data_IF_877589359569
#
_entry.id   IF_877589359569
#
_cell.length_a   1.000
_cell.length_b   1.000
_cell.length_c   1.000
_cell.angle_alpha   90.00
_cell.angle_beta   90.00
_cell.angle_gamma   90.00
#
_symmetry.space_group_name_H-M   'P 1'
#
loop_
_entity.id
_entity.type
_entity.pdbx_description
1 polymer ?
#
# COMPACT_ATOMS: atom_id res chain seq x y z
N UNK A 1 32.32 12.22 13.25
CA UNK A 1 30.92 12.40 13.82
C UNK A 1 30.09 11.28 12.99
N UNK A 2 29.17 11.25 14.30
CA UNK A 2 28.17 9.87 13.70
C UNK A 2 27.52 10.36 12.21
N UNK A 3 27.31 9.95 11.24
CA UNK A 3 26.39 9.47 10.38
C UNK A 3 25.70 9.66 10.74
N UNK A 4 24.13 10.33 10.16
CA UNK A 4 22.91 10.61 10.05
C UNK A 4 22.23 9.61 10.01
N UNK A 5 21.17 8.28 10.61
CA UNK A 5 20.63 7.40 10.11
C UNK A 5 20.10 7.90 8.91
N UNK A 6 19.21 6.67 7.84
CA UNK A 6 18.23 6.81 7.39
C UNK A 6 16.82 7.86 7.46
N UNK A 7 16.69 6.77 8.54
CA UNK A 7 15.46 7.14 9.31
C UNK A 7 15.99 8.70 9.59
N UNK A 8 16.64 9.35 10.48
CA UNK A 8 17.15 10.47 10.73
C UNK A 8 16.59 11.99 9.66
N UNK A 9 17.30 11.35 8.45
CA UNK A 9 17.28 12.17 7.06
C UNK A 9 15.96 12.18 6.83
N UNK A 10 14.74 11.13 6.71
CA UNK A 10 13.11 11.47 6.19
C UNK A 10 12.91 12.42 7.42
N UNK A 11 12.74 11.66 8.90
CA UNK A 11 12.15 12.68 10.14
C UNK A 11 12.71 14.27 9.71
N UNK A 12 14.16 14.84 9.30
CA UNK A 12 14.43 15.99 8.78
C UNK A 12 14.07 17.11 8.12
N UNK A 13 14.01 16.06 7.05
CA UNK A 13 13.20 16.43 5.70
C UNK A 13 11.50 16.73 5.91
N UNK A 14 10.79 16.09 7.20
CA UNK A 14 9.11 16.39 7.32
C UNK A 14 9.58 17.29 7.89
N UNK A 15 10.49 17.75 8.98
CA UNK A 15 10.28 18.86 9.97
C UNK A 15 10.83 20.00 9.31
N UNK A 16 11.04 19.90 7.72
CA UNK A 16 11.61 21.14 7.45
C UNK A 16 12.89 21.54 7.77
N UNK A 17 13.66 20.79 7.98
CA UNK A 17 15.26 21.13 8.90
C UNK A 17 16.35 20.22 7.95
N UNK A 18 17.17 20.69 7.79
CA UNK A 18 18.78 20.99 7.02
C UNK A 18 19.68 19.25 7.25
N UNK A 19 19.01 18.17 6.57
CA UNK A 19 20.12 17.19 6.93
C UNK A 19 21.35 16.57 6.29
N UNK A 20 22.24 16.23 6.20
CA UNK A 20 23.67 15.96 5.74
C UNK A 20 23.44 15.56 4.17
N UNK A 21 22.12 15.12 3.34
CA UNK A 21 21.98 14.82 2.11
C UNK A 21 20.63 14.66 2.06
N UNK A 22 19.58 15.05 1.29
CA UNK A 22 18.69 15.03 0.75
C UNK A 22 17.95 13.23 0.67
N UNK A 23 17.15 13.21 1.33
CA UNK A 23 16.43 11.59 1.95
C UNK A 23 15.85 11.35 0.17
N UNK A 24 16.12 10.04 -0.26
CA UNK A 24 15.62 9.59 -1.43
C UNK A 24 14.69 8.15 -1.47
N UNK A 25 14.54 8.30 -2.85
CA UNK A 25 13.83 6.63 -3.28
C UNK A 25 14.08 6.58 -4.68
N UNK A 26 14.39 5.46 -5.39
CA UNK A 26 14.70 5.51 -6.58
C UNK A 26 14.32 3.56 -6.44
N UNK A 27 13.07 3.60 -7.13
CA UNK A 27 12.79 1.91 -7.49
C UNK A 27 13.28 1.83 -9.09
N UNK A 28 13.46 0.97 -9.34
CA UNK A 28 13.96 -0.04 -10.63
C UNK A 28 12.84 -0.58 -11.62
N UNK A 29 12.09 -0.55 -12.70
CA UNK A 29 11.67 -1.77 -13.32
C UNK A 29 12.51 -2.46 -13.41
N UNK A 30 12.19 -3.75 -13.47
CA UNK A 30 12.96 -4.92 -13.52
C UNK A 30 14.04 -5.07 -14.63
N UNK A 31 13.74 -4.71 -16.08
CA UNK A 31 14.45 -4.84 -17.19
C UNK A 31 15.55 -3.88 -17.28
N UNK A 32 15.43 -2.32 -16.46
CA UNK A 32 16.54 -1.53 -15.67
C UNK A 32 17.34 -2.12 -14.43
N UNK A 33 16.76 -2.35 -13.23
CA UNK A 33 17.40 -3.25 -12.58
C UNK A 33 18.51 -4.66 -13.36
N UNK A 34 17.67 -5.39 -13.87
CA UNK A 34 18.59 -6.39 -14.78
C UNK A 34 20.30 -5.81 -15.43
N UNK A 35 19.78 -4.50 -16.31
CA UNK A 35 20.89 -4.30 -17.03
C UNK A 35 21.88 -3.95 -15.79
N UNK A 36 21.69 -3.26 -14.37
CA UNK A 36 23.05 -2.61 -13.83
C UNK A 36 23.25 -3.84 -12.73
N UNK A 37 22.44 -4.96 -11.97
CA UNK A 37 22.57 -5.94 -11.74
C UNK A 37 24.21 -6.36 -12.08
N UNK A 38 25.23 -6.37 -13.42
CA UNK A 38 26.45 -6.77 -13.73
C UNK A 38 27.43 -5.68 -12.88
N UNK A 39 27.16 -4.40 -12.48
CA UNK A 39 27.61 -3.33 -12.84
C UNK A 39 28.24 -2.92 -11.36
N UNK A 40 26.93 -3.41 -10.01
CA UNK A 40 26.50 -3.46 -8.90
C UNK A 40 26.60 -4.41 -8.16
N UNK A 41 26.69 -4.65 -6.64
CA UNK A 41 26.03 -5.57 -5.97
C UNK A 41 25.20 -5.85 -6.02
N UNK A 42 24.34 -7.27 -5.16
CA UNK A 42 23.02 -7.51 -5.75
C UNK A 42 21.67 -6.49 -4.75
N UNK A 43 22.19 -5.80 -3.55
CA UNK A 43 21.60 -5.16 -3.01
C UNK A 43 21.94 -3.26 -2.88
N UNK A 44 22.09 -3.18 -4.41
CA UNK A 44 22.69 -1.92 -4.81
C UNK A 44 22.28 -0.73 -4.31
N UNK A 45 20.43 -1.13 -4.30
CA UNK A 45 19.27 -0.33 -4.03
C UNK A 45 19.25 0.45 -2.66
N UNK A 46 19.94 -0.90 -1.93
CA UNK A 46 20.54 -0.40 -0.06
C UNK A 46 21.58 0.28 -0.07
N UNK A 47 22.68 -0.52 -1.26
CA UNK A 47 24.24 0.63 -1.00
C UNK A 47 24.22 1.34 -1.42
N UNK A 48 24.31 1.22 -2.91
CA UNK A 48 24.87 2.42 -3.86
C UNK A 48 23.72 3.34 -3.96
N UNK A 49 22.75 2.91 -4.36
CA UNK A 49 21.55 3.98 -4.58
C UNK A 49 21.49 4.66 -2.73
N UNK A 50 21.29 3.80 -2.46
CA UNK A 50 21.39 3.87 -0.55
C UNK A 50 19.98 4.89 -0.27
N UNK A 51 18.76 4.33 -0.80
CA UNK A 51 17.51 4.44 -0.64
C UNK A 51 16.73 4.56 0.80
N UNK A 52 15.98 5.40 1.16
CA UNK A 52 15.81 6.22 2.61
C UNK A 52 14.20 5.62 2.94
N UNK A 53 13.63 5.28 1.58
CA UNK A 53 12.40 5.21 1.58
C UNK A 53 12.01 3.49 0.92
N UNK A 54 11.06 2.80 1.85
CA UNK A 54 10.10 2.11 1.06
C UNK A 54 8.88 2.37 0.68
N UNK A 55 8.86 1.77 -0.81
CA UNK A 55 7.64 1.74 -1.29
C UNK A 55 7.06 0.17 -1.47
N UNK A 56 5.78 0.13 -1.67
CA UNK A 56 5.35 -0.93 -1.81
C UNK A 56 3.64 -0.76 -2.43
N UNK A 57 3.39 -1.02 -3.72
CA UNK A 57 1.76 -0.83 -4.45
C UNK A 57 1.46 -1.92 -4.76
N UNK A 58 0.01 -1.79 -4.87
CA UNK A 58 -0.68 -2.69 -5.56
C UNK A 58 -1.21 -2.16 -6.89
N UNK A 59 -1.34 -3.18 -7.97
CA UNK A 59 -1.62 -2.46 -9.23
C UNK A 59 -2.39 -3.54 -10.26
N UNK A 60 -2.87 -4.60 -9.13
CA UNK A 60 -3.66 -5.72 -9.66
C UNK A 60 -2.49 -6.61 -9.80
N UNK A 61 -2.54 -8.16 -9.89
CA UNK A 61 -1.72 -9.43 -10.53
C UNK A 61 -1.80 -9.94 -11.76
N UNK A 62 -1.03 -8.92 -12.73
CA UNK A 62 -1.34 -9.56 -14.13
C UNK A 62 -0.69 -10.89 -14.45
N UNK A 63 -1.59 -11.59 -14.97
CA UNK A 63 -1.67 -13.08 -15.05
C UNK A 63 -1.01 -13.44 -16.49
N UNK A 64 -0.22 -14.59 -17.06
CA UNK A 64 -0.45 -14.84 -18.57
C UNK A 64 -1.78 -15.11 -18.88
N UNK A 65 -2.52 -14.59 -20.12
CA UNK A 65 -3.68 -14.64 -20.88
C UNK A 65 -3.83 -16.20 -21.59
N UNK A 66 -2.72 -16.38 -21.96
CA UNK A 66 -2.82 -18.17 -22.42
C UNK A 66 -1.16 -18.57 -22.87
N UNK A 67 -1.38 -19.72 -22.97
CA UNK A 67 0.15 -20.58 -23.36
C UNK A 67 1.14 -20.13 -24.95
N UNK A 68 -0.08 -19.56 -25.94
CA UNK A 68 0.37 -19.54 -26.91
C UNK A 68 1.23 -18.09 -27.08
N UNK A 69 0.43 -17.10 -26.45
CA UNK A 69 0.95 -15.63 -26.35
C UNK A 69 1.63 -15.22 -24.78
N UNK A 70 2.21 -16.40 -24.13
CA UNK A 70 3.30 -15.66 -23.03
C UNK A 70 3.59 -14.20 -22.61
N UNK A 71 3.60 -13.37 -23.57
CA UNK A 71 4.04 -12.01 -23.64
C UNK A 71 2.51 -11.18 -22.99
N UNK A 72 1.94 -11.36 -23.24
CA UNK A 72 0.10 -11.05 -22.42
C UNK A 72 -0.39 -11.59 -21.32
N UNK A 73 -0.29 -10.29 -20.80
CA UNK A 73 -0.91 -10.65 -19.29
C UNK A 73 -2.36 -9.87 -19.20
N UNK A 74 -2.96 -10.47 -18.09
CA UNK A 74 -4.60 -10.07 -17.93
C UNK A 74 -4.50 -9.31 -16.53
N UNK A 75 -4.85 -8.93 -15.76
CA UNK A 75 -4.67 -8.28 -14.52
C UNK A 75 -6.09 -8.22 -13.83
N UNK A 76 -6.89 -8.43 -12.78
CA UNK A 76 -7.54 -8.60 -11.87
C UNK A 76 -8.74 -7.33 -12.49
N UNK A 77 -8.44 -6.60 -13.19
CA UNK A 77 -9.14 -5.48 -13.59
C UNK A 77 -9.59 -6.15 -15.29
N UNK A 78 -9.56 -7.28 -15.98
CA UNK A 78 -9.68 -7.86 -16.99
C UNK A 78 -8.69 -6.92 -17.67
N UNK A 79 -7.64 -6.14 -17.34
CA UNK A 79 -6.71 -5.09 -18.48
C UNK A 79 -5.70 -6.13 -18.92
N UNK A 80 -5.91 -5.98 -20.41
CA UNK A 80 -4.41 -6.93 -21.47
C UNK A 80 -3.67 -6.36 -21.58
N UNK A 81 -2.28 -6.34 -20.98
CA UNK A 81 -1.04 -5.66 -21.04
C UNK A 81 0.00 -6.35 -22.01
N UNK A 82 0.15 -6.02 -22.99
CA UNK A 82 0.88 -6.36 -24.14
C UNK A 82 2.45 -5.92 -23.82
N UNK A 83 3.33 -7.13 -23.22
CA UNK A 83 4.80 -7.01 -23.00
C UNK A 83 5.47 -7.76 -23.61
N UNK A 84 5.32 -8.02 -24.93
CA UNK A 84 6.30 -8.31 -26.22
C UNK A 84 6.92 -7.10 -27.20
N UNK A 85 6.17 -5.74 -26.61
CA UNK A 85 7.18 -4.90 -26.83
C UNK A 85 8.46 -3.89 -26.13
N UNK A 86 8.52 -3.06 -26.63
CA UNK A 86 9.78 -1.85 -25.58
C UNK A 86 9.42 -2.24 -24.06
N UNK A 87 8.29 -2.32 -23.40
CA UNK A 87 8.38 -2.06 -22.21
C UNK A 87 7.45 -3.08 -21.98
N UNK A 88 8.81 -4.35 -21.05
CA UNK A 88 8.44 -5.90 -20.78
C UNK A 88 8.05 -6.13 -19.41
N UNK A 89 8.55 -4.92 -18.58
CA UNK A 89 7.96 -4.85 -16.84
C UNK A 89 6.70 -4.67 -17.01
N UNK A 90 6.23 -3.27 -17.50
CA UNK A 90 4.77 -2.77 -16.98
C UNK A 90 3.98 -3.42 -18.17
N UNK A 91 4.10 -3.00 -19.46
CA UNK A 91 3.58 -3.89 -20.76
C UNK A 91 2.58 -2.59 -21.38
N UNK A 92 1.94 -2.51 -22.25
CA UNK A 92 1.16 -1.48 -23.20
C UNK A 92 -0.07 -2.09 -23.48
N UNK A 93 -1.41 -1.31 -22.85
CA UNK A 93 -2.79 -2.00 -23.36
C UNK A 93 -2.79 -2.12 -24.40
N UNK A 94 -3.40 -3.58 -24.63
CA UNK A 94 -3.34 -3.73 -25.80
C UNK A 94 -5.08 -3.55 -26.60
N UNK A 95 -6.32 -3.18 -25.51
CA UNK A 95 -7.38 -3.09 -25.95
C UNK A 95 -7.50 -2.61 -24.89
N UNK A 96 -8.77 -1.69 -24.99
CA UNK A 96 -9.49 -0.91 -24.07
C UNK A 96 -10.84 -1.74 -23.64
N UNK A 97 -10.37 -2.02 -22.09
CA UNK A 97 -11.42 -2.73 -22.15
C UNK A 97 -13.47 -2.19 -21.62
N UNK A 98 -13.30 -1.08 -22.11
CA UNK A 98 -14.44 -0.31 -22.29
C UNK A 98 -14.58 0.05 -23.82
N UNK A 99 -15.12 -0.25 -24.78
CA UNK A 99 -15.28 0.18 -25.92
C UNK A 99 -16.38 1.09 -26.32
N UNK A 100 -17.14 2.06 -25.39
CA UNK A 100 -17.88 3.13 -25.77
C UNK A 100 -18.83 3.12 -24.13
N UNK A 101 -20.30 4.07 -24.15
CA UNK A 101 -20.34 4.48 -23.22
C UNK A 101 -20.92 2.94 -22.19
N UNK A 102 -21.12 1.99 -22.67
CA UNK A 102 -21.93 1.18 -22.22
C UNK A 102 -21.14 0.38 -20.80
N UNK A 103 -21.57 0.62 -19.78
CA UNK A 103 -21.35 0.18 -18.76
C UNK A 103 -21.64 -0.93 -18.33
N UNK A 104 -22.35 -1.95 -19.52
CA UNK A 104 -23.04 -2.72 -19.05
C UNK A 104 -21.97 -4.36 -19.34
N UNK A 105 -20.98 -3.93 -19.66
CA UNK A 105 -19.60 -5.13 -20.10
C UNK A 105 -18.39 -4.61 -18.64
N UNK A 106 -19.19 -3.94 -18.13
CA UNK A 106 -17.65 -3.57 -16.94
C UNK A 106 -18.15 -5.36 -16.00
N UNK A 107 -17.02 -5.67 -15.64
CA UNK A 107 -17.50 -6.73 -14.39
C UNK A 107 -16.69 -6.53 -12.89
N UNK A 108 -17.26 -6.80 -11.84
CA UNK A 108 -16.23 -5.93 -11.09
C UNK A 108 -15.03 -7.45 -11.04
N UNK A 109 -13.53 -6.77 -10.45
CA UNK A 109 -12.56 -7.40 -10.69
C UNK A 109 -12.66 -8.47 -9.45
N UNK A 110 -12.31 -9.71 -9.65
CA UNK A 110 -11.76 -11.02 -8.82
C UNK A 110 -10.86 -10.44 -7.80
N UNK A 111 -11.44 -9.82 -6.67
CA UNK A 111 -9.81 -9.70 -5.76
C UNK A 111 -9.65 -10.38 -5.20
N UNK A 112 -8.03 -10.84 -5.46
CA UNK A 112 -7.29 -12.03 -4.27
C UNK A 112 -6.89 -11.18 -3.40
N UNK A 113 -8.29 -11.43 -2.49
CA UNK A 113 -7.61 -10.49 -0.94
C UNK A 113 -6.68 -11.51 0.11
N UNK A 114 -6.46 -12.43 -0.20
CA UNK A 114 -5.46 -13.14 0.27
C UNK A 114 -4.23 -13.05 0.05
N UNK A 115 -3.88 -12.96 -1.37
CA UNK A 115 -2.70 -12.30 -1.79
C UNK A 115 -1.96 -10.84 -1.77
N UNK A 116 -3.31 -10.05 -1.47
CA UNK A 116 -3.33 -8.78 -1.52
C UNK A 116 -2.94 -8.11 0.27
N UNK A 117 -3.69 -9.20 1.07
CA UNK A 117 -3.02 -9.19 2.42
C UNK A 117 -1.64 -9.41 2.96
N UNK A 118 -1.15 -10.94 2.27
CA UNK A 118 -0.16 -11.25 2.74
C UNK A 118 0.95 -10.20 1.96
N UNK A 119 0.98 -9.76 0.78
CA UNK A 119 1.53 -8.78 0.58
C UNK A 119 2.09 -7.72 1.11
N UNK A 120 0.65 -6.55 1.35
CA UNK A 120 0.96 -5.29 1.75
C UNK A 120 1.38 -5.28 3.33
N UNK A 121 1.16 -6.51 4.15
CA UNK A 121 1.46 -6.36 5.56
C UNK A 121 2.99 -7.02 5.48
N UNK A 122 3.58 -7.49 4.65
CA UNK A 122 4.81 -8.41 4.62
C UNK A 122 6.04 -7.51 5.16
N UNK A 123 6.08 -6.37 4.23
CA UNK A 123 7.58 -5.89 5.00
C UNK A 123 7.26 -5.25 6.37
N UNK A 124 6.33 -4.92 7.21
CA UNK A 124 6.41 -4.34 8.22
C UNK A 124 6.37 -5.81 8.72
N UNK A 125 5.76 -6.49 8.69
CA UNK A 125 5.62 -7.97 9.64
C UNK A 125 7.19 -8.92 9.63
N UNK A 126 8.06 -8.96 8.47
CA UNK A 126 9.41 -8.98 8.23
C UNK A 126 10.45 -7.96 8.96
N UNK A 127 9.67 -7.18 9.55
CA UNK A 127 10.85 -6.42 10.43
C UNK A 127 10.40 -5.87 11.29
N UNK A 128 9.45 -6.45 12.19
CA UNK A 128 8.76 -6.57 13.21
C UNK A 128 8.46 -5.05 13.39
N UNK A 129 7.49 -4.57 12.53
CA UNK A 129 7.10 -3.58 13.40
C UNK A 129 5.75 -3.63 13.10
N UNK A 130 4.49 -2.32 14.03
CA UNK A 130 3.32 -2.82 14.34
C UNK A 130 3.02 -1.85 13.12
N UNK A 131 1.44 -1.80 12.47
CA UNK A 131 0.50 -2.19 11.19
C UNK A 131 -0.04 -1.49 11.58
N UNK A 132 -0.28 0.08 11.24
CA UNK A 132 -1.67 0.51 11.55
C UNK A 132 -2.11 1.06 9.79
N UNK A 133 -3.46 0.90 9.89
CA UNK A 133 -4.28 1.15 8.55
C UNK A 133 -5.28 1.72 8.60
N UNK A 134 -5.30 2.86 7.85
CA UNK A 134 -6.27 4.26 7.55
C UNK A 134 -7.49 3.85 6.50
N UNK A 135 -8.61 3.43 7.35
CA UNK A 135 -9.72 3.52 5.95
C UNK A 135 -11.10 4.69 6.79
N UNK A 136 -11.85 5.34 5.81
CA UNK A 136 -12.67 5.69 6.19
C UNK A 136 -13.76 4.57 6.12
N UNK A 137 -15.43 5.22 6.68
CA UNK A 137 -16.61 4.35 6.46
C UNK A 137 -16.24 3.65 7.63
N UNK A 138 -17.46 2.40 7.56
CA UNK A 138 -17.94 1.46 8.05
C UNK A 138 -17.47 0.14 7.13
N UNK A 139 -15.75 -0.42 8.22
CA UNK A 139 -15.56 -1.68 7.61
C UNK A 139 -15.50 -2.61 8.61
N UNK A 140 -16.24 -2.43 9.80
CA UNK A 140 -16.49 -3.18 11.06
C UNK A 140 -16.55 -4.79 10.78
N UNK A 141 -16.85 -5.10 9.13
CA UNK A 141 -17.04 -6.95 9.07
C UNK A 141 -16.19 -7.20 8.19
N UNK A 142 -15.16 -5.87 8.44
CA UNK A 142 -13.48 -6.72 7.88
C UNK A 142 -12.38 -6.77 8.93
N UNK A 143 -12.93 -6.44 9.86
CA UNK A 143 -12.13 -6.26 11.50
C UNK A 143 -11.27 -7.54 11.68
N UNK A 144 -12.36 -9.02 11.77
CA UNK A 144 -11.73 -10.51 12.10
C UNK A 144 -10.56 -11.07 10.83
N UNK A 145 -10.72 -10.18 9.51
CA UNK A 145 -9.88 -10.65 8.71
C UNK A 145 -8.51 -9.67 9.07
N UNK A 146 -9.00 -8.96 9.07
CA UNK A 146 -7.30 -7.69 9.36
C UNK A 146 -7.04 -8.23 10.65
N UNK A 147 -7.17 -8.65 11.59
CA UNK A 147 -6.79 -9.28 12.87
C UNK A 147 -6.06 -10.04 12.41
N UNK A 148 -6.33 -11.26 11.87
CA UNK A 148 -5.59 -12.16 11.31
C UNK A 148 -4.39 -12.23 10.44
N UNK A 149 -4.67 -11.60 9.78
CA UNK A 149 -3.35 -10.92 8.81
C UNK A 149 -2.54 -10.21 9.37
N UNK A 150 -2.55 -9.59 10.85
CA UNK A 150 -1.47 -8.94 11.84
C UNK A 150 -1.77 -7.43 11.49
N UNK A 151 -2.89 -6.62 11.58
CA UNK A 151 -3.45 -5.29 11.48
C UNK A 151 -2.89 -5.26 13.27
N UNK A 152 -2.54 -3.96 13.83
CA UNK A 152 -2.38 -3.85 15.39
C UNK A 152 -3.00 -2.78 15.58
N UNK A 153 -3.54 -1.76 14.78
CA UNK A 153 -4.00 -0.86 15.15
C UNK A 153 -4.88 0.03 14.05
N UNK A 154 -6.22 -0.01 14.04
CA UNK A 154 -7.28 0.70 13.11
C UNK A 154 -7.61 2.35 13.17
N UNK A 155 -7.24 2.98 12.36
CA UNK A 155 -7.77 4.77 11.78
C UNK A 155 -8.53 4.40 10.72
N UNK A 156 -9.39 5.20 10.78
CA UNK A 156 -9.62 6.75 11.65
C UNK A 156 -10.84 5.41 12.82
N UNK A 157 -10.80 5.53 13.99
CA UNK A 157 -12.18 5.05 14.94
C UNK A 157 -13.14 6.48 15.22
N UNK A 158 -14.10 6.31 14.52
CA UNK A 158 -14.64 7.04 14.40
C UNK A 158 -16.49 6.77 14.93
N UNK A 159 -16.48 7.14 16.50
CA UNK A 159 -17.76 7.21 18.03
C UNK A 159 -19.34 7.18 16.56
N UNK A 160 -19.03 8.08 15.79
CA UNK A 160 -20.85 8.03 15.06
C UNK A 160 -20.61 7.08 13.93
N UNK A 161 -19.78 6.34 13.99
CA UNK A 161 -19.89 4.94 12.82
C UNK A 161 -20.14 3.22 13.62
N UNK A 162 -18.81 3.92 14.43
CA UNK A 162 -18.88 2.37 15.28
C UNK A 162 -19.15 2.38 16.99
N UNK A 163 -20.00 1.36 17.21
CA UNK A 163 -20.39 1.21 19.10
C UNK A 163 -18.88 0.69 19.75
N UNK A 164 -18.58 2.01 20.48
CA UNK A 164 -17.06 1.57 21.18
C UNK A 164 -17.34 0.47 22.16
N UNK A 165 -18.22 0.31 22.77
CA UNK A 165 -18.52 -0.74 23.76
C UNK A 165 -18.41 -1.86 23.03
N UNK A 166 -18.94 -2.14 22.41
CA UNK A 166 -19.38 -3.59 21.26
C UNK A 166 -17.93 -3.62 21.02
N UNK A 167 -17.31 -2.81 20.09
CA UNK A 167 -15.87 -3.01 20.11
C UNK A 167 -14.79 -3.65 20.96
N UNK A 168 -15.13 -2.73 21.79
CA UNK A 168 -14.00 -3.33 23.12
C UNK A 168 -14.18 -4.54 23.74
N UNK A 169 -15.40 -5.26 23.73
CA UNK A 169 -16.00 -6.57 23.65
C UNK A 169 -15.05 -7.34 22.75
N UNK A 170 -15.87 -6.89 21.57
CA UNK A 170 -15.51 -8.20 20.48
C UNK A 170 -14.10 -8.11 19.74
N UNK A 171 -13.01 -6.98 19.87
CA UNK A 171 -11.81 -6.75 19.45
C UNK A 171 -10.83 -6.26 20.20
N UNK A 172 -11.45 -5.66 21.44
CA UNK A 172 -10.11 -5.03 22.24
C UNK A 172 -9.32 -5.70 23.13
N UNK A 173 -9.05 -7.07 22.81
CA UNK A 173 -7.94 -7.89 22.54
C UNK A 173 -6.84 -8.02 21.95
N UNK A 174 -7.45 -7.63 20.79
CA UNK A 174 -6.42 -8.20 19.31
C UNK A 174 -6.32 -6.92 18.67
N UNK A 175 -7.10 -5.79 18.83
CA UNK A 175 -6.44 -4.95 17.74
C UNK A 175 -6.96 -3.35 18.40
N UNK A 176 -6.34 -2.96 18.55
CA UNK A 176 -6.04 -1.51 19.44
C UNK A 176 -6.80 -0.33 18.13
N UNK A 177 -6.85 0.95 18.34
CA UNK A 177 -8.22 1.81 17.70
C UNK A 177 -7.30 3.24 17.73
N UNK A 178 -7.26 3.96 16.47
CA UNK A 178 -6.36 5.55 16.76
C UNK A 178 -7.62 6.49 16.43
N UNK A 179 -8.57 7.12 17.18
CA UNK A 179 -9.40 7.86 16.74
C UNK A 179 -10.47 8.04 18.14
N UNK A 180 -11.44 7.83 17.86
CA UNK A 180 -12.63 7.88 19.31
C UNK A 180 -12.94 9.73 19.47
N UNK A 181 -12.56 10.59 18.78
CA UNK A 181 -13.15 11.69 18.65
C UNK A 181 -13.96 12.00 17.44
N UNK A 182 -15.36 12.60 17.42
CA UNK A 182 -15.71 12.79 16.16
C UNK A 182 -14.82 14.60 15.86
N UNK A 183 -14.16 14.00 14.65
CA UNK A 183 -14.08 15.18 13.39
C UNK A 183 -14.91 15.99 12.70
N UNK A 184 -16.24 15.37 12.83
CA UNK A 184 -17.20 16.22 12.16
C UNK A 184 -18.15 16.79 12.82
N UNK A 185 -18.69 16.58 14.08
CA UNK A 185 -19.00 17.27 15.20
C UNK A 185 -18.50 18.00 16.26
N UNK A 186 -17.60 17.11 16.75
CA UNK A 186 -16.98 17.45 17.85
C UNK A 186 -15.82 18.74 17.35
N UNK A 187 -15.02 18.59 16.86
CA UNK A 187 -13.90 19.21 16.00
C UNK A 187 -14.20 20.60 15.62
N UNK A 188 -14.99 19.74 14.49
CA UNK A 188 -15.82 20.36 13.51
C UNK A 188 -16.63 21.74 14.42
N UNK A 189 -17.69 21.41 14.98
CA UNK A 189 -18.64 22.49 15.51
C UNK A 189 -18.97 22.95 16.86
N UNK A 190 -18.36 21.77 17.61
CA UNK A 190 -18.35 21.47 19.14
C UNK A 190 -17.69 22.65 19.98
N UNK A 191 -18.83 23.09 21.08
CA UNK A 191 -18.32 24.17 21.55
C UNK A 191 -17.07 23.75 22.20
N UNK A 192 -15.87 24.50 22.65
CA UNK A 192 -14.80 24.28 23.48
C UNK A 192 -14.61 23.31 24.81
N UNK A 193 -16.03 23.48 25.21
CA UNK A 193 -16.33 22.21 26.00
C UNK A 193 -16.52 21.13 26.37
N UNK A 194 -16.56 20.66 25.03
CA UNK A 194 -17.25 19.40 24.41
C UNK A 194 -15.73 18.41 23.77
N UNK A 195 -14.36 18.85 23.72
CA UNK A 195 -13.22 18.58 23.70
C UNK A 195 -12.18 18.22 25.28
#
# INVERSE_FOLDING_TARGET
MNSESRRDRVIKALEHQTSDRVPHFCELTEQARNKLIPHFADDFENTTFNNHLFYQQYSGWPTPVDREHPEFYRDEYDVVWNRSGVDKDIGVVETPMICGPAIEQYREPQFDEQRFRKTMYRAARKNNKYIIQHSCGDISELFPDLIDIGLDCYQTFQTEIYDMDGFKRDYGNDLSIWGGISTQQILAKGPHSSI
#
